data_IF_873019390677
#
_entry.id   IF_873019390677
#
_cell.length_a   1.000
_cell.length_b   1.000
_cell.length_c   1.000
_cell.angle_alpha   90.00
_cell.angle_beta   90.00
_cell.angle_gamma   90.00
#
_symmetry.space_group_name_H-M   'P 1'
#
loop_
_entity.id
_entity.type
_entity.pdbx_description
1 polymer ?
#
# COMPACT_ATOMS: atom_id res chain seq x y z
N UNK A 1 22.94 -2.40 70.95
CA UNK A 1 23.38 -1.62 71.20
C UNK A 1 22.44 -1.18 69.77
N UNK A 2 21.29 -0.35 70.20
CA UNK A 2 20.64 0.97 70.45
C UNK A 2 21.36 2.25 70.10
N UNK A 3 20.52 3.60 69.03
CA UNK A 3 19.14 3.55 69.44
C UNK A 3 19.78 4.56 68.31
N UNK A 4 18.18 4.95 67.62
CA UNK A 4 17.17 6.07 67.70
C UNK A 4 18.11 7.78 67.40
N UNK A 5 17.33 8.48 66.67
CA UNK A 5 16.15 8.87 66.67
C UNK A 5 16.30 10.24 65.51
N UNK A 6 15.02 10.49 65.05
CA UNK A 6 13.78 11.46 64.89
C UNK A 6 14.12 12.73 64.80
N UNK A 7 13.56 13.37 64.28
CA UNK A 7 12.70 14.65 64.06
C UNK A 7 13.36 15.58 63.72
N UNK A 8 13.11 16.77 62.83
CA UNK A 8 11.47 17.35 62.78
C UNK A 8 11.58 18.13 61.44
N UNK A 9 10.18 18.72 61.23
CA UNK A 9 9.83 19.46 60.12
C UNK A 9 9.70 20.64 60.42
N UNK A 10 9.48 21.77 59.43
CA UNK A 10 9.04 22.76 59.05
C UNK A 10 8.76 23.42 57.91
N UNK A 11 7.78 23.31 57.23
CA UNK A 11 7.50 24.59 57.15
C UNK A 11 8.22 25.61 56.19
N UNK A 12 8.05 26.14 54.71
CA UNK A 12 7.86 27.37 53.98
C UNK A 12 7.12 27.24 52.86
N UNK A 13 5.55 27.93 52.95
CA UNK A 13 4.34 28.19 52.03
C UNK A 13 5.40 29.53 51.22
N UNK A 14 5.54 28.55 49.97
CA UNK A 14 5.51 30.37 49.08
C UNK A 14 4.30 29.65 48.06
N UNK A 15 3.42 30.51 47.67
CA UNK A 15 2.34 29.83 46.60
C UNK A 15 2.60 31.16 45.92
N UNK A 16 3.12 30.74 44.68
CA UNK A 16 3.44 31.95 43.75
C UNK A 16 2.44 30.84 42.18
N UNK A 17 1.27 31.75 42.26
CA UNK A 17 0.08 31.58 40.91
C UNK A 17 0.81 31.66 40.22
N UNK A 18 1.08 31.10 39.20
CA UNK A 18 0.81 31.39 37.96
C UNK A 18 0.07 31.07 36.68
N UNK A 19 -0.65 32.01 36.18
CA UNK A 19 -1.45 32.20 34.98
C UNK A 19 -1.59 31.25 34.49
N UNK A 20 -2.85 30.33 34.26
CA UNK A 20 -2.75 29.20 32.81
C UNK A 20 -3.08 30.71 31.72
N UNK A 21 -2.20 30.77 30.84
CA UNK A 21 -2.52 31.58 29.56
C UNK A 21 -3.49 30.65 28.87
N UNK A 22 -4.24 31.37 28.55
CA UNK A 22 -5.13 30.60 27.16
C UNK A 22 -4.04 31.03 25.97
N UNK A 23 -4.06 29.55 25.46
CA UNK A 23 -3.44 29.42 24.41
C UNK A 23 -3.26 27.37 24.12
N UNK A 24 -4.17 27.00 23.27
CA UNK A 24 -3.99 25.75 22.68
C UNK A 24 -5.80 25.19 22.42
N UNK A 25 -6.35 25.70 22.15
CA UNK A 25 -8.24 25.42 21.58
C UNK A 25 -7.50 25.10 20.26
N UNK A 26 -6.77 24.62 19.92
CA UNK A 26 -6.87 24.29 17.94
C UNK A 26 -7.94 23.33 18.17
N UNK A 27 -9.19 24.19 17.58
CA UNK A 27 -9.85 23.51 16.86
C UNK A 27 -9.59 22.90 15.99
N UNK A 28 -9.89 21.05 16.11
CA UNK A 28 -9.87 20.47 15.04
C UNK A 28 -11.30 20.83 14.28
N UNK A 29 -11.27 21.40 13.28
CA UNK A 29 -12.26 21.76 12.31
C UNK A 29 -11.79 20.32 11.03
N UNK A 30 -13.02 19.26 11.26
CA UNK A 30 -13.01 19.04 11.05
C UNK A 30 -14.15 19.10 9.26
N UNK A 31 -12.97 19.50 8.37
CA UNK A 31 -13.55 20.03 7.17
C UNK A 31 -13.64 18.71 6.61
N UNK A 32 -15.59 18.31 7.10
CA UNK A 32 -16.12 17.38 6.30
C UNK A 32 -16.32 17.99 4.61
N UNK A 33 -15.10 17.87 3.95
CA UNK A 33 -14.97 18.07 2.59
C UNK A 33 -15.80 17.15 1.92
N UNK A 34 -16.67 17.29 1.04
CA UNK A 34 -17.53 16.05 0.55
C UNK A 34 -16.68 15.26 -0.55
N UNK A 35 -16.79 13.73 -0.21
CA UNK A 35 -16.06 13.12 -1.10
C UNK A 35 -16.62 13.80 -2.51
N UNK A 36 -16.22 14.60 -2.90
CA UNK A 36 -16.63 15.11 -4.38
C UNK A 36 -16.33 13.71 -5.22
N UNK A 37 -17.16 12.99 -6.23
CA UNK A 37 -17.04 11.88 -7.06
C UNK A 37 -15.87 12.16 -7.49
N UNK A 38 -14.87 11.32 -7.88
CA UNK A 38 -13.79 11.64 -8.80
C UNK A 38 -14.04 11.60 -10.38
N UNK A 39 -13.41 12.63 -10.85
CA UNK A 39 -14.34 13.64 -12.08
C UNK A 39 -12.96 12.89 -13.24
N UNK A 40 -13.80 12.48 -14.38
CA UNK A 40 -13.27 11.78 -15.14
C UNK A 40 -13.38 12.52 -16.89
N UNK A 41 -12.39 12.72 -17.18
CA UNK A 41 -12.33 13.52 -19.00
C UNK A 41 -12.17 12.03 -19.38
N UNK A 42 -13.43 12.56 -20.73
CA UNK A 42 -13.92 11.83 -21.69
C UNK A 42 -12.81 12.13 -23.35
N UNK A 43 -12.03 11.37 -23.55
CA UNK A 43 -11.51 11.93 -24.74
C UNK A 43 -12.54 11.57 -25.91
N UNK A 44 -13.04 11.53 -26.90
CA UNK A 44 -13.80 11.37 -28.24
C UNK A 44 -12.89 11.47 -29.25
N UNK A 45 -12.47 10.37 -29.83
CA UNK A 45 -11.57 10.72 -31.30
C UNK A 45 -12.74 10.51 -32.56
N UNK A 46 -13.50 9.95 -32.14
CA UNK A 46 -14.17 9.91 -33.26
C UNK A 46 -15.71 9.66 -32.73
N UNK A 47 -17.16 10.59 -33.48
CA UNK A 47 -18.03 10.85 -32.91
C UNK A 47 -18.74 12.47 -33.52
N UNK A 48 -19.53 12.57 -33.33
CA UNK A 48 -19.96 13.98 -33.69
C UNK A 48 -19.70 14.85 -33.17
N UNK A 49 -19.24 15.05 -32.25
CA UNK A 49 -17.56 15.96 -32.05
C UNK A 49 -16.70 15.15 -31.47
N UNK A 50 -15.49 15.63 -31.84
CA UNK A 50 -14.11 14.98 -30.76
C UNK A 50 -13.85 16.25 -29.70
N UNK A 51 -13.15 15.78 -28.80
CA UNK A 51 -12.34 16.57 -28.06
C UNK A 51 -12.58 15.97 -26.50
N UNK A 52 -12.55 16.67 -25.07
CA UNK A 52 -12.65 16.58 -24.04
C UNK A 52 -13.71 16.58 -23.47
N UNK A 53 -14.13 15.90 -23.01
CA UNK A 53 -15.56 16.49 -21.94
C UNK A 53 -15.67 16.39 -20.68
N UNK A 54 -16.23 16.75 -19.69
CA UNK A 54 -15.88 16.91 -18.31
C UNK A 54 -16.69 15.69 -17.61
N UNK A 55 -18.14 15.29 -18.56
CA UNK A 55 -19.16 14.54 -17.93
C UNK A 55 -19.19 13.19 -18.58
N UNK A 56 -19.95 12.22 -18.71
CA UNK A 56 -20.50 11.12 -19.43
C UNK A 56 -21.15 11.39 -19.89
N UNK A 57 -22.42 12.46 -19.49
CA UNK A 57 -23.65 12.80 -20.36
C UNK A 57 -23.13 13.35 -21.78
N UNK A 58 -22.04 14.38 -21.75
CA UNK A 58 -21.97 15.45 -22.80
C UNK A 58 -21.27 14.22 -23.51
N UNK A 59 -20.11 13.32 -22.98
CA UNK A 59 -19.46 12.21 -24.02
C UNK A 59 -20.38 11.39 -24.80
N UNK A 60 -21.76 10.98 -24.13
CA UNK A 60 -22.41 10.60 -24.53
C UNK A 60 -22.98 10.73 -25.69
N UNK A 61 -23.80 12.13 -25.63
CA UNK A 61 -24.49 12.22 -26.65
C UNK A 61 -23.57 12.91 -28.30
N UNK A 62 -22.16 12.67 -27.98
CA UNK A 62 -21.11 12.63 -29.10
C UNK A 62 -21.11 11.30 -30.18
N UNK A 63 -21.33 10.05 -28.57
CA UNK A 63 -21.06 8.86 -29.17
C UNK A 63 -22.16 8.08 -29.28
N UNK A 64 -23.16 8.12 -28.71
CA UNK A 64 -24.18 7.16 -28.46
C UNK A 64 -25.56 7.53 -30.02
N UNK A 65 -24.96 6.10 -30.73
CA UNK A 65 -25.66 5.73 -32.23
C UNK A 65 -25.00 6.68 -33.01
N UNK A 66 -23.49 6.60 -33.07
CA UNK A 66 -22.71 6.46 -34.19
C UNK A 66 -21.79 6.00 -34.27
N UNK A 67 -21.87 5.37 -35.53
CA UNK A 67 -21.85 4.17 -36.12
C UNK A 67 -19.69 4.14 -36.04
N UNK A 68 -19.11 3.26 -34.87
CA UNK A 68 -17.63 3.05 -34.97
C UNK A 68 -16.97 4.67 -34.26
N UNK A 69 -18.04 4.91 -33.32
CA UNK A 69 -17.30 5.91 -32.28
C UNK A 69 -16.12 5.37 -31.36
N UNK A 70 -15.27 5.99 -31.11
CA UNK A 70 -14.27 5.54 -30.54
C UNK A 70 -14.04 6.86 -29.13
N UNK A 71 -13.74 6.35 -28.19
CA UNK A 71 -13.58 7.31 -27.11
C UNK A 71 -13.14 6.36 -25.71
N UNK A 72 -12.27 7.08 -24.84
CA UNK A 72 -11.84 6.32 -23.59
C UNK A 72 -11.93 7.81 -22.84
N UNK A 73 -12.25 7.40 -21.23
CA UNK A 73 -12.42 8.32 -20.28
C UNK A 73 -10.70 7.84 -19.50
N UNK A 74 -10.33 9.56 -18.98
CA UNK A 74 -9.02 9.46 -17.94
C UNK A 74 -9.34 10.00 -16.88
N UNK A 75 -8.54 10.11 -15.86
CA UNK A 75 -8.65 9.95 -14.54
C UNK A 75 -8.19 11.60 -14.18
N UNK A 76 -7.30 12.24 -15.34
CA UNK A 76 -6.62 13.29 -15.30
C UNK A 76 -7.09 14.17 -16.57
N UNK A 77 -6.59 14.99 -16.48
CA UNK A 77 -6.66 16.11 -18.02
C UNK A 77 -5.86 15.88 -18.52
N UNK A 78 -4.48 15.87 -17.72
CA UNK A 78 -3.48 16.13 -18.70
C UNK A 78 -3.48 14.68 -19.97
N UNK A 79 -3.38 13.60 -19.21
CA UNK A 79 -3.50 12.39 -19.75
C UNK A 79 -4.73 12.42 -20.84
N UNK A 80 -5.47 12.86 -20.34
CA UNK A 80 -7.06 13.15 -22.04
C UNK A 80 -6.17 13.88 -22.89
N UNK A 81 -5.71 15.39 -22.73
CA UNK A 81 -5.08 15.83 -23.43
C UNK A 81 -3.97 15.36 -24.52
N UNK A 82 -2.89 14.37 -23.57
CA UNK A 82 -2.16 13.89 -24.23
C UNK A 82 -2.75 12.89 -25.37
N UNK A 83 -3.87 12.22 -24.82
CA UNK A 83 -4.41 11.11 -25.68
C UNK A 83 -5.50 11.61 -27.04
N UNK A 84 -6.10 12.86 -26.69
CA UNK A 84 -6.57 13.70 -27.85
C UNK A 84 -5.58 13.80 -29.04
N UNK A 85 -4.24 14.33 -28.53
CA UNK A 85 -3.08 14.98 -29.54
C UNK A 85 -2.76 13.33 -30.46
N UNK A 86 -2.85 11.90 -29.81
CA UNK A 86 -2.73 10.63 -30.17
C UNK A 86 -3.42 10.02 -30.76
N UNK A 87 -2.94 8.70 -31.22
CA UNK A 87 -4.11 8.17 -32.11
C UNK A 87 -4.50 7.28 -31.06
N UNK A 88 -6.10 6.73 -31.06
CA UNK A 88 -7.26 5.93 -30.38
C UNK A 88 -6.63 5.00 -30.07
N UNK A 89 -5.84 3.97 -31.30
CA UNK A 89 -5.58 2.70 -31.08
C UNK A 89 -4.30 2.54 -29.59
N UNK A 90 -3.71 4.14 -29.61
CA UNK A 90 -2.77 3.50 -28.36
C UNK A 90 -3.36 3.47 -27.13
N UNK A 91 -4.53 3.89 -26.86
CA UNK A 91 -5.40 4.11 -26.01
C UNK A 91 -6.09 2.88 -25.52
N UNK A 92 -7.18 2.66 -26.78
CA UNK A 92 -8.92 2.25 -26.81
C UNK A 92 -8.28 0.65 -26.18
N UNK A 93 -8.55 0.22 -25.40
CA UNK A 93 -8.35 -1.55 -25.16
C UNK A 93 -7.40 -1.95 -24.49
N UNK A 94 -6.61 -0.83 -23.88
CA UNK A 94 -4.91 -0.90 -22.73
C UNK A 94 -5.31 -0.62 -22.00
N UNK A 95 -5.21 -1.17 -20.95
CA UNK A 95 -4.72 -0.61 -19.05
C UNK A 95 -3.53 0.40 -19.25
N UNK A 96 -3.68 1.84 -18.82
CA UNK A 96 -3.02 2.66 -19.16
C UNK A 96 -3.26 3.36 -17.74
N UNK A 97 -1.62 3.09 -17.15
CA UNK A 97 -1.33 3.35 -15.82
C UNK A 97 -1.87 4.66 -15.54
N UNK A 98 -2.45 5.47 -14.65
CA UNK A 98 -2.95 6.83 -14.61
C UNK A 98 -2.76 7.17 -13.07
N UNK A 99 -1.78 8.24 -12.62
CA UNK A 99 -1.84 9.13 -11.48
C UNK A 99 -2.18 10.33 -11.32
N UNK A 100 -2.46 10.12 -10.01
CA UNK A 100 -3.15 11.77 -9.22
C UNK A 100 -1.80 12.45 -8.96
N UNK A 101 -0.80 11.81 -8.94
CA UNK A 101 -0.14 12.51 -8.02
C UNK A 101 1.26 13.23 -9.49
N UNK A 102 1.42 14.63 -8.34
CA UNK A 102 2.15 15.90 -9.37
C UNK A 102 3.33 15.18 -9.31
N UNK A 103 4.22 15.96 -11.13
CA UNK A 103 5.21 15.96 -11.09
C UNK A 103 6.27 15.55 -10.04
N UNK A 104 6.01 17.02 -8.86
CA UNK A 104 6.84 17.43 -8.14
C UNK A 104 6.84 16.04 -7.06
N UNK A 105 5.64 15.62 -6.84
CA UNK A 105 5.52 14.13 -6.25
C UNK A 105 5.92 12.96 -6.56
N UNK A 106 5.87 12.83 -7.88
CA UNK A 106 6.44 11.64 -8.18
C UNK A 106 8.21 11.48 -8.70
N UNK A 107 8.93 13.07 -8.40
CA UNK A 107 10.47 13.47 -8.55
C UNK A 107 10.90 13.06 -7.06
N UNK A 108 10.28 13.63 -6.10
CA UNK A 108 10.33 13.18 -4.44
C UNK A 108 10.41 11.86 -4.07
N UNK A 109 9.20 10.82 -5.18
CA UNK A 109 9.01 9.16 -4.62
C UNK A 109 10.29 8.92 -5.41
N UNK A 110 10.19 9.26 -6.77
CA UNK A 110 11.44 8.50 -7.71
C UNK A 110 11.24 7.38 -8.59
N UNK A 111 11.70 6.70 -8.79
CA UNK A 111 11.88 5.23 -9.41
C UNK A 111 12.21 3.73 -8.34
N UNK A 112 11.58 2.81 -8.62
CA UNK A 112 11.85 1.81 -7.85
C UNK A 112 12.99 1.38 -8.31
N UNK A 113 13.98 0.71 -7.41
CA UNK A 113 14.80 -0.01 -7.28
C UNK A 113 15.02 -1.29 -8.37
N UNK A 114 15.14 -1.39 -9.36
CA UNK A 114 14.99 -2.40 -10.46
C UNK A 114 15.43 -3.81 -9.75
N UNK A 115 16.22 -3.75 -9.64
CA UNK A 115 17.10 -4.90 -8.75
C UNK A 115 16.57 -5.10 -6.99
N UNK A 116 15.53 -5.51 -7.37
CA UNK A 116 15.18 -5.72 -5.97
C UNK A 116 13.87 -7.08 -6.13
N UNK A 117 13.20 -7.26 -4.55
CA UNK A 117 12.39 -8.44 -5.10
C UNK A 117 11.45 -7.72 -4.59
N UNK A 118 9.91 -7.96 -5.34
CA UNK A 118 8.63 -7.25 -4.74
C UNK A 118 7.87 -8.86 -4.13
N UNK A 119 7.13 -8.55 -3.53
CA UNK A 119 6.09 -9.32 -2.45
C UNK A 119 4.78 -9.24 -2.25
N UNK A 120 4.19 -9.65 -2.63
CA UNK A 120 2.64 -9.92 -2.07
C UNK A 120 1.70 -10.92 -1.81
N UNK A 121 0.48 -10.95 -1.51
CA UNK A 121 -0.33 -11.84 -1.37
C UNK A 121 -1.89 -11.47 -1.79
N UNK A 122 -2.70 -13.10 -2.31
CA UNK A 122 -3.89 -13.19 -2.58
C UNK A 122 -4.53 -13.58 -1.29
N UNK A 123 -6.17 -13.05 -1.03
CA UNK A 123 -6.92 -13.67 0.02
C UNK A 123 -8.13 -13.83 -0.89
N UNK A 124 -9.09 -15.16 -1.01
CA UNK A 124 -9.93 -15.13 -1.30
C UNK A 124 -10.90 -14.33 0.02
N UNK A 125 -11.83 -13.53 -0.10
CA UNK A 125 -12.76 -13.23 0.91
C UNK A 125 -13.65 -13.78 1.50
N UNK A 126 -14.18 -15.36 0.54
CA UNK A 126 -15.34 -15.79 0.39
C UNK A 126 -14.76 -16.88 0.63
N UNK A 127 -13.84 -17.47 0.41
CA UNK A 127 -13.24 -19.09 1.15
C UNK A 127 -12.06 -19.17 2.46
N UNK A 128 -11.67 -17.95 2.66
CA UNK A 128 -10.60 -17.42 3.62
C UNK A 128 -9.03 -17.97 3.67
N UNK A 129 -9.19 -18.78 1.91
CA UNK A 129 -8.02 -18.65 1.85
C UNK A 129 -7.01 -17.62 1.02
N UNK A 130 -5.95 -18.07 1.62
CA UNK A 130 -5.14 -17.30 1.59
C UNK A 130 -3.77 -17.98 0.72
N UNK A 131 -2.92 -17.31 -0.48
CA UNK A 131 -1.39 -17.16 -1.10
C UNK A 131 -0.38 -15.94 -1.27
N UNK A 132 0.75 -16.35 -1.18
CA UNK A 132 1.49 -15.11 -1.35
C UNK A 132 2.97 -16.17 -2.26
N UNK A 133 3.15 -14.59 -2.75
CA UNK A 133 4.59 -15.29 -3.42
C UNK A 133 5.40 -14.03 -3.77
N UNK A 134 6.60 -14.20 -4.23
CA UNK A 134 8.04 -12.46 -4.38
C UNK A 134 8.30 -13.18 -5.62
N UNK A 135 8.40 -12.05 -6.35
CA UNK A 135 8.92 -12.06 -7.84
C UNK A 135 10.59 -10.72 -7.85
N UNK A 136 11.12 -11.01 -8.67
CA UNK A 136 12.23 -10.18 -9.31
C UNK A 136 11.08 -9.11 -10.18
N UNK A 137 11.28 -7.96 -9.26
CA UNK A 137 10.90 -6.37 -9.58
C UNK A 137 10.85 -6.55 -11.43
N UNK A 138 12.44 -6.60 -11.22
CA UNK A 138 12.32 -6.05 -13.14
C UNK A 138 11.89 -7.01 -14.17
N UNK A 139 11.50 -7.64 -13.52
CA UNK A 139 11.98 -9.31 -15.12
C UNK A 139 9.41 -10.05 -14.19
N UNK A 140 9.42 -9.59 -13.19
CA UNK A 140 8.37 -9.93 -12.65
C UNK A 140 8.20 -11.31 -12.50
N UNK A 141 9.37 -12.23 -12.63
CA UNK A 141 9.88 -13.69 -12.31
C UNK A 141 9.82 -14.22 -10.96
N UNK A 142 8.74 -15.09 -10.90
CA UNK A 142 8.60 -15.87 -9.56
C UNK A 142 9.55 -16.38 -9.11
N UNK A 143 10.58 -15.89 -7.70
CA UNK A 143 11.38 -16.80 -6.84
C UNK A 143 10.66 -17.71 -6.11
N UNK A 144 9.22 -17.19 -5.16
CA UNK A 144 8.92 -18.29 -4.44
C UNK A 144 7.29 -18.01 -4.95
N UNK A 145 6.19 -19.25 -4.79
CA UNK A 145 5.20 -18.87 -4.20
C UNK A 145 4.47 -19.93 -3.37
N UNK A 146 3.65 -19.45 -2.27
CA UNK A 146 3.30 -20.34 -1.04
C UNK A 146 1.84 -20.15 -1.28
N UNK A 147 1.31 -21.34 -0.96
CA UNK A 147 -0.14 -21.84 -0.58
C UNK A 147 -0.78 -22.44 -1.70
N UNK A 148 -2.16 -23.12 -1.49
CA UNK A 148 -3.29 -22.50 -0.66
C UNK A 148 -3.02 -22.54 0.91
N UNK A 149 -3.41 -21.76 1.54
CA UNK A 149 -3.86 -21.97 2.54
C UNK A 149 -5.00 -21.18 3.31
N UNK A 150 -5.79 -22.47 4.22
CA UNK A 150 -6.62 -22.75 4.72
C UNK A 150 -7.64 -21.51 5.60
N UNK A 151 -8.48 -20.38 5.60
CA UNK A 151 -8.48 -20.06 6.67
C UNK A 151 -7.73 -18.80 7.26
N UNK A 152 -7.26 -17.96 6.18
CA UNK A 152 -6.02 -17.20 6.79
C UNK A 152 -6.77 -15.87 6.41
N UNK A 153 -5.71 -14.63 6.42
CA UNK A 153 -6.01 -13.18 6.12
C UNK A 153 -4.73 -12.55 5.15
N UNK A 154 -5.58 -11.38 4.56
CA UNK A 154 -4.52 -11.03 3.86
C UNK A 154 -3.27 -10.25 4.27
N UNK A 155 -3.05 -9.93 5.68
CA UNK A 155 -2.05 -9.49 6.36
C UNK A 155 -0.86 -10.35 7.09
N UNK A 156 -1.77 -11.66 7.17
CA UNK A 156 -1.09 -12.97 7.74
C UNK A 156 -0.16 -13.32 6.41
N UNK A 157 -0.38 -13.17 4.93
CA UNK A 157 -0.26 -13.93 3.71
C UNK A 157 1.09 -12.70 3.74
N UNK A 158 1.24 -11.48 3.42
CA UNK A 158 1.73 -10.41 2.93
C UNK A 158 2.90 -10.39 4.24
N UNK A 159 3.00 -10.39 5.87
CA UNK A 159 3.66 -10.81 6.64
C UNK A 159 4.76 -12.05 5.95
N UNK A 160 4.26 -12.73 5.52
CA UNK A 160 4.70 -14.44 5.49
C UNK A 160 5.48 -14.13 4.34
N UNK A 161 5.17 -13.32 2.92
CA UNK A 161 5.67 -13.25 1.57
C UNK A 161 7.06 -12.39 2.36
N UNK A 162 6.91 -11.46 3.16
CA UNK A 162 8.30 -10.47 3.68
C UNK A 162 9.61 -11.65 4.09
N UNK A 163 8.97 -12.59 5.20
CA UNK A 163 9.94 -12.96 6.03
C UNK A 163 10.62 -14.08 5.24
N UNK A 164 9.88 -14.43 3.93
CA UNK A 164 9.87 -15.31 3.16
C UNK A 164 11.16 -15.10 2.33
N UNK A 165 11.04 -13.40 1.89
CA UNK A 165 11.99 -13.03 0.88
C UNK A 165 13.23 -12.55 1.34
N UNK A 166 12.94 -12.30 2.91
CA UNK A 166 14.07 -11.99 3.80
C UNK A 166 15.11 -13.47 3.96
N UNK A 167 14.75 -14.04 4.48
CA UNK A 167 15.13 -15.49 4.67
C UNK A 167 15.66 -16.35 3.04
N UNK A 168 14.76 -16.05 1.91
CA UNK A 168 15.43 -16.29 0.26
C UNK A 168 16.73 -15.41 0.25
N UNK A 169 16.84 -14.32 0.59
CA UNK A 169 18.07 -13.46 0.65
C UNK A 169 19.03 -13.80 1.05
N UNK A 170 18.44 -14.23 2.39
CA UNK A 170 19.87 -14.16 3.37
C UNK A 170 19.96 -16.16 2.77
N UNK A 171 19.60 -16.85 2.80
CA UNK A 171 20.17 -18.22 1.75
C UNK A 171 21.08 -17.84 1.21
N UNK A 172 20.74 -17.02 0.18
CA UNK A 172 21.42 -16.43 -1.29
C UNK A 172 22.46 -15.61 -1.24
N UNK A 173 22.26 -14.83 -0.39
CA UNK A 173 23.78 -14.35 -0.29
C UNK A 173 23.47 -12.64 -1.05
N UNK A 174 21.96 -12.42 -1.20
CA UNK A 174 21.65 -11.34 -1.80
C UNK A 174 20.98 -10.06 -1.04
N UNK A 175 21.96 -8.99 -1.28
CA UNK A 175 21.65 -7.54 -0.52
C UNK A 175 20.70 -6.86 -1.24
N UNK A 176 19.59 -7.27 -1.80
CA UNK A 176 18.58 -6.36 -2.76
C UNK A 176 17.50 -5.39 -2.07
N UNK A 177 17.17 -4.75 -2.04
CA UNK A 177 15.84 -4.26 -1.31
C UNK A 177 14.56 -5.01 -1.52
N UNK A 178 13.57 -5.27 -0.66
CA UNK A 178 12.69 -5.87 -0.75
C UNK A 178 11.29 -4.85 -0.74
N UNK A 179 10.19 -5.16 -1.62
CA UNK A 179 9.10 -4.11 -1.60
C UNK A 179 7.87 -4.96 -1.50
N UNK A 180 7.28 -4.26 -0.71
CA UNK A 180 5.76 -4.36 -0.06
C UNK A 180 4.53 -3.56 -0.43
N UNK A 181 3.57 -3.35 -0.79
CA UNK A 181 2.52 -2.67 -0.51
C UNK A 181 1.68 -2.91 0.73
N UNK A 182 2.31 -3.64 1.43
CA UNK A 182 1.37 -3.76 3.03
C UNK A 182 2.08 -2.70 3.84
N UNK A 183 1.79 -1.78 4.71
CA UNK A 183 2.45 -0.90 5.50
C UNK A 183 1.80 -1.67 6.72
N UNK A 184 1.23 -2.79 7.12
CA UNK A 184 0.96 -3.72 8.23
C UNK A 184 1.71 -5.00 8.46
N UNK A 185 2.33 -5.74 6.80
CA UNK A 185 3.10 -6.00 7.38
C UNK A 185 4.58 -6.08 7.49
N UNK A 186 4.92 -4.75 6.97
CA UNK A 186 6.17 -3.90 6.99
C UNK A 186 6.38 -3.49 8.30
N UNK A 187 5.53 -2.98 8.91
CA UNK A 187 5.16 -2.63 10.72
C UNK A 187 5.51 -4.24 11.10
N UNK A 188 4.98 -5.02 10.75
CA UNK A 188 4.97 -6.32 12.05
C UNK A 188 6.49 -6.83 11.67
N UNK A 189 6.84 -7.00 10.55
CA UNK A 189 8.67 -7.41 10.28
C UNK A 189 9.37 -6.31 10.91
N UNK A 190 9.22 -4.86 10.96
CA UNK A 190 10.36 -4.35 11.64
C UNK A 190 10.15 -4.46 13.19
N UNK A 191 8.68 -4.23 14.09
CA UNK A 191 8.63 -5.04 15.27
C UNK A 191 8.67 -6.30 15.77
N UNK A 192 8.81 -7.15 14.70
CA UNK A 192 9.17 -8.65 14.89
C UNK A 192 7.98 -9.27 15.58
N UNK A 193 6.55 -8.68 15.35
CA UNK A 193 5.33 -9.08 15.96
C UNK A 193 4.16 -9.04 15.01
N UNK A 194 3.55 -10.02 15.21
CA UNK A 194 2.61 -10.31 14.09
C UNK A 194 1.28 -10.11 14.80
N UNK A 195 0.68 -8.93 14.50
CA UNK A 195 -0.56 -8.20 15.75
C UNK A 195 -1.81 -8.54 14.69
N UNK A 196 -1.73 -10.03 14.53
CA UNK A 196 -3.50 -10.79 13.93
C UNK A 196 -4.61 -10.58 15.39
N UNK A 197 -5.61 -10.41 14.37
CA UNK A 197 -6.98 -10.64 15.63
C UNK A 197 -7.50 -12.32 15.37
N UNK A 198 -6.88 -13.12 14.12
CA UNK A 198 -6.99 -13.88 13.55
C UNK A 198 -6.86 -15.32 14.47
N UNK A 199 -7.96 -16.09 14.95
CA UNK A 199 -7.23 -17.20 15.80
C UNK A 199 -6.70 -18.81 15.26
N UNK A 200 -5.94 -19.34 15.80
CA UNK A 200 -5.50 -20.41 15.70
C UNK A 200 -7.09 -21.67 15.31
N UNK A 201 -6.90 -22.25 14.37
CA UNK A 201 -8.22 -23.69 14.04
C UNK A 201 -7.15 -24.58 13.62
N UNK A 202 -8.13 -25.88 14.07
CA UNK A 202 -7.27 -26.57 12.79
C UNK A 202 -7.06 -26.50 11.47
N UNK A 203 -8.16 -25.86 10.52
CA UNK A 203 -7.97 -25.36 9.14
C UNK A 203 -6.73 -24.71 9.12
N UNK A 204 -6.14 -23.80 9.57
CA UNK A 204 -5.45 -22.48 9.74
C UNK A 204 -3.79 -23.01 10.56
N UNK A 205 -3.78 -24.36 11.57
CA UNK A 205 -2.64 -24.55 11.82
C UNK A 205 -1.46 -24.58 11.07
N UNK A 206 -1.84 -24.73 9.82
CA UNK A 206 -0.02 -24.89 8.86
C UNK A 206 0.18 -23.28 8.86
N UNK A 207 -0.46 -22.10 8.71
CA UNK A 207 -0.61 -20.74 8.53
C UNK A 207 -0.17 -20.45 9.94
N UNK A 208 -0.37 -20.73 11.23
CA UNK A 208 -0.07 -20.83 12.62
C UNK A 208 1.28 -20.94 12.74
N UNK A 209 1.69 -22.20 12.63
CA UNK A 209 3.27 -22.67 12.47
C UNK A 209 4.38 -21.92 11.80
N UNK A 210 3.56 -21.53 10.44
CA UNK A 210 4.04 -20.52 9.71
C UNK A 210 4.48 -19.22 10.27
N UNK A 211 3.86 -18.30 10.74
CA UNK A 211 3.85 -17.38 11.58
C UNK A 211 4.69 -17.52 12.49
N UNK A 212 4.66 -18.38 13.64
CA UNK A 212 5.70 -19.31 14.44
C UNK A 212 6.88 -19.05 14.23
N UNK A 213 7.62 -19.88 12.78
CA UNK A 213 8.72 -19.99 12.42
C UNK A 213 8.84 -18.62 11.68
N UNK A 214 8.27 -17.77 11.18
CA UNK A 214 8.48 -16.26 10.90
C UNK A 214 9.52 -15.73 12.02
N UNK A 215 8.68 -15.21 12.79
CA UNK A 215 8.81 -14.24 14.34
C UNK A 215 10.17 -15.11 14.54
N UNK A 216 10.62 -16.68 14.64
CA UNK A 216 11.47 -17.62 15.32
C UNK A 216 12.74 -16.60 14.81
N UNK A 217 12.43 -16.67 12.78
CA UNK A 217 13.69 -16.58 11.85
C UNK A 217 14.21 -14.78 12.22
N UNK A 218 12.83 -14.01 12.34
CA UNK A 218 13.21 -12.36 12.68
C UNK A 218 13.98 -12.27 13.79
N UNK A 219 13.77 -12.88 14.72
CA UNK A 219 14.82 -12.91 16.43
C UNK A 219 15.68 -13.51 16.20
N UNK A 220 16.14 -14.84 15.32
CA UNK A 220 17.64 -15.01 15.70
C UNK A 220 18.22 -14.64 14.59
N UNK A 221 17.60 -13.86 13.41
CA UNK A 221 18.03 -13.88 12.09
C UNK A 221 18.82 -12.31 11.93
N UNK A 222 19.86 -11.80 11.45
CA UNK A 222 20.10 -10.41 11.25
C UNK A 222 19.91 -10.36 9.74
N UNK A 223 19.52 -9.37 8.87
CA UNK A 223 19.74 -8.96 7.32
C UNK A 223 19.93 -7.60 7.04
N UNK A 224 20.54 -7.36 5.91
CA UNK A 224 20.81 -6.14 5.49
C UNK A 224 19.52 -5.58 4.77
N UNK A 225 18.62 -6.31 4.33
CA UNK A 225 18.06 -5.96 3.20
C UNK A 225 17.32 -4.79 3.64
N UNK A 226 16.70 -3.76 2.92
CA UNK A 226 15.75 -2.79 2.84
C UNK A 226 14.75 -3.11 2.90
N UNK A 227 13.34 -2.93 3.41
CA UNK A 227 12.21 -3.11 3.47
C UNK A 227 11.34 -2.01 2.81
N UNK A 228 11.23 -1.73 1.88
CA UNK A 228 10.16 -0.30 1.16
C UNK A 228 8.94 -0.79 0.99
N UNK A 229 8.50 0.24 1.34
CA UNK A 229 7.19 0.72 0.24
C UNK A 229 6.58 0.66 -1.04
N UNK A 230 6.40 -0.35 -1.21
CA UNK A 230 5.92 -0.10 -2.85
C UNK A 230 4.47 1.15 -3.03
N UNK A 231 5.15 1.63 -3.83
CA UNK A 231 4.27 3.16 -3.64
C UNK A 231 3.08 2.96 -5.30
N UNK A 232 2.44 2.47 -5.37
CA UNK A 232 1.31 1.87 -6.42
C UNK A 232 0.67 2.80 -7.08
N UNK A 233 0.75 4.44 -6.04
CA UNK A 233 -0.15 5.66 -6.84
C UNK A 233 1.32 6.14 -7.61
N UNK A 234 2.63 5.84 -7.56
CA UNK A 234 3.14 6.11 -8.53
C UNK A 234 4.08 5.57 -9.70
N UNK A 235 3.95 3.88 -8.90
CA UNK A 235 4.67 3.00 -9.57
C UNK A 235 3.48 2.17 -10.77
N UNK A 236 2.48 1.86 -10.35
CA UNK A 236 0.97 1.00 -10.67
C UNK A 236 1.15 0.13 -9.54
N UNK A 237 0.98 -1.32 -10.59
CA UNK A 237 0.75 -1.95 -9.59
C UNK A 237 1.95 -2.92 -8.81
N UNK A 238 1.48 -3.49 -8.01
CA UNK A 238 3.25 -4.35 -7.51
C UNK A 238 3.30 -5.54 -8.14
N UNK A 239 4.24 -5.64 -8.72
CA UNK A 239 4.84 -6.90 -9.79
C UNK A 239 4.60 -7.91 -9.48
N UNK A 240 4.42 -8.39 -7.74
CA UNK A 240 3.71 -9.47 -7.08
C UNK A 240 2.48 -9.44 -7.15
N UNK A 241 1.73 -8.45 -7.39
CA UNK A 241 0.09 -9.08 -7.77
C UNK A 241 -0.08 -9.81 -8.43
N UNK A 242 -1.21 -10.55 -8.02
CA UNK A 242 -1.66 -11.96 -8.49
C UNK A 242 -2.51 -11.64 -9.83
N UNK A 243 -3.16 -10.51 -9.72
CA UNK A 243 -4.02 -10.18 -11.20
C UNK A 243 -5.40 -10.92 -10.66
N UNK A 244 -5.58 -11.19 -9.58
CA UNK A 244 -7.26 -11.87 -9.20
C UNK A 244 -7.77 -10.67 -9.08
N UNK A 245 -8.69 -10.05 -9.68
CA UNK A 245 -9.60 -8.66 -9.27
C UNK A 245 -10.55 -9.73 -9.53
#
# INVERSE_FOLDING_TARGET
>A
MAANSKECARKSKFAHSISRSQSDRLAFFHINTPVMAKQKFYVVWKGRATGIFESWDECNKQINGFPGAEYKSFKTRQLAEQALQSNSREFIGKDIFETELTEEQLRLIGDPVEESIAVDAAWNTMTGVVEYRGVYAKTGKEIFCQGPFEDGTINIGEFLALVHALAHCKKNNWNVPIYSDSRNAIGWVKDKEARTNHQPSEKNKPLFDMINRALRWLNENEYPNQILKWETRAWGENPADFGRK
#
